data_IF_200859400047
#
_entry.id   IF_200859400047
#
_cell.length_a   1.000
_cell.length_b   1.000
_cell.length_c   1.000
_cell.angle_alpha   90.00
_cell.angle_beta   90.00
_cell.angle_gamma   90.00
#
_symmetry.space_group_name_H-M   'P 1'
#
loop_
_entity.id
_entity.type
_entity.pdbx_description
1 polymer ?
#
# COMPACT_ATOMS: atom_id res chain seq x y z
N UNK A 1 41.04 5.33 77.11
CA UNK A 1 40.04 4.07 77.56
C UNK A 1 39.15 3.94 76.33
N UNK A 2 38.80 2.91 75.87
CA UNK A 2 38.15 2.18 75.02
C UNK A 2 37.48 3.16 73.52
N UNK A 3 37.89 2.68 72.82
CA UNK A 3 37.50 2.89 71.23
C UNK A 3 35.77 2.39 71.15
N UNK A 4 35.42 2.88 70.09
CA UNK A 4 34.02 2.05 69.46
C UNK A 4 33.95 2.47 68.49
N UNK A 5 34.25 1.66 67.51
CA UNK A 5 33.90 1.63 65.70
C UNK A 5 32.85 1.17 65.12
N UNK A 6 32.18 1.85 65.12
CA UNK A 6 31.00 1.94 63.91
C UNK A 6 31.14 1.92 62.89
N UNK A 7 31.10 0.53 62.37
CA UNK A 7 30.91 0.62 60.83
C UNK A 7 29.15 0.52 60.33
N UNK A 8 29.50 1.88 59.34
CA UNK A 8 28.48 2.16 58.38
C UNK A 8 28.16 1.32 57.03
N UNK A 9 27.17 0.78 57.34
CA UNK A 9 26.83 -0.31 55.56
C UNK A 9 26.03 0.71 54.87
N UNK A 10 27.27 0.93 53.77
CA UNK A 10 26.23 1.44 52.44
C UNK A 10 25.82 0.17 52.08
N UNK A 11 24.02 0.42 51.82
CA UNK A 11 23.47 -0.21 50.81
C UNK A 11 23.26 -0.01 49.93
N UNK A 12 23.92 0.00 48.49
CA UNK A 12 24.12 0.31 47.22
C UNK A 12 22.58 -0.42 46.84
N UNK A 13 21.44 0.37 46.39
CA UNK A 13 19.93 0.16 46.12
C UNK A 13 20.42 0.36 44.42
N UNK A 14 20.51 -0.48 43.86
CA UNK A 14 20.09 -0.98 42.07
C UNK A 14 19.17 -0.73 41.76
N UNK A 15 18.16 0.00 41.79
CA UNK A 15 17.02 -0.33 40.73
C UNK A 15 17.04 0.95 40.30
N UNK A 16 16.91 0.68 38.59
CA UNK A 16 16.44 1.55 37.65
C UNK A 16 16.96 1.44 36.20
N UNK A 17 16.66 0.13 35.82
CA UNK A 17 16.95 0.08 33.98
C UNK A 17 15.90 -0.98 33.33
N UNK A 18 14.97 -0.66 33.24
CA UNK A 18 14.05 -1.68 32.84
C UNK A 18 12.59 -0.82 32.46
N UNK A 19 12.32 0.44 31.42
CA UNK A 19 10.76 0.50 31.02
C UNK A 19 11.44 1.55 29.77
N UNK A 20 11.99 0.96 28.88
CA UNK A 20 11.97 1.94 27.89
C UNK A 20 11.72 0.98 26.58
N UNK A 21 11.47 0.00 26.45
CA UNK A 21 11.64 -1.50 25.43
C UNK A 21 9.92 -1.71 24.70
N UNK A 22 9.26 -1.30 25.44
CA UNK A 22 7.30 -1.88 25.09
C UNK A 22 6.87 -0.97 24.24
N UNK A 23 7.43 0.40 23.63
CA UNK A 23 5.81 1.26 23.49
C UNK A 23 6.59 1.10 21.90
N UNK A 24 7.44 0.24 21.40
CA UNK A 24 7.83 0.55 19.83
C UNK A 24 6.71 -0.39 18.79
N UNK A 25 6.26 -1.54 19.48
CA UNK A 25 6.02 -2.94 18.68
C UNK A 25 3.99 -2.75 18.34
N UNK A 26 3.69 -2.13 19.42
CA UNK A 26 2.25 -1.71 19.25
C UNK A 26 1.67 -1.22 18.08
N UNK A 27 2.59 0.13 17.45
CA UNK A 27 1.69 0.69 16.20
C UNK A 27 2.24 0.22 15.17
N UNK A 28 2.87 -1.78 15.27
CA UNK A 28 3.00 -2.03 13.55
C UNK A 28 1.27 -2.93 13.24
N UNK A 29 1.21 -3.55 14.81
CA UNK A 29 -0.28 -4.52 14.57
C UNK A 29 -1.43 -3.68 14.79
N UNK A 30 -1.48 -2.56 14.65
CA UNK A 30 -2.95 -1.46 14.42
C UNK A 30 -3.61 -1.44 13.44
N UNK A 31 -2.35 -1.16 12.08
CA UNK A 31 -2.61 -1.49 10.82
C UNK A 31 -2.95 -2.36 9.79
N UNK A 32 -2.90 -3.85 10.77
CA UNK A 32 -3.13 -5.16 9.93
C UNK A 32 -4.90 -5.18 9.87
N UNK A 33 -5.65 -4.34 10.92
CA UNK A 33 -7.22 -4.74 11.20
C UNK A 33 -7.70 -3.67 9.78
N UNK A 34 -7.52 -3.22 9.14
CA UNK A 34 -8.27 -2.62 7.73
C UNK A 34 -7.57 -3.42 6.93
N UNK A 35 -8.00 -4.59 6.54
CA UNK A 35 -6.82 -5.61 5.26
C UNK A 35 -6.83 -4.71 4.13
N UNK A 36 -5.78 -5.49 3.27
CA UNK A 36 -5.51 -4.68 2.28
C UNK A 36 -6.63 -4.41 1.49
N UNK A 37 -6.28 -3.64 0.64
CA UNK A 37 -7.34 -3.37 -0.84
C UNK A 37 -6.82 -3.35 -1.75
N UNK A 38 -7.01 -4.25 -3.00
CA UNK A 38 -6.85 -4.52 -4.31
C UNK A 38 -7.60 -3.75 -5.37
N UNK A 39 -6.93 -2.77 -5.98
CA UNK A 39 -7.85 -2.29 -7.12
C UNK A 39 -7.54 -3.16 -8.53
N UNK A 40 -8.62 -3.56 -9.05
CA UNK A 40 -8.73 -4.28 -10.55
C UNK A 40 -8.52 -3.01 -11.82
N UNK A 41 -7.70 -3.19 -12.92
CA UNK A 41 -7.49 -2.11 -13.75
C UNK A 41 -8.10 -2.62 -14.70
N UNK A 42 -9.19 -2.65 -15.58
CA UNK A 42 -9.15 -3.64 -17.16
C UNK A 42 -9.32 -2.05 -18.43
N UNK A 43 -8.36 -2.18 -19.22
CA UNK A 43 -8.92 -1.47 -20.55
C UNK A 43 -10.00 -2.16 -21.55
N UNK A 44 -11.10 -1.35 -21.11
CA UNK A 44 -12.14 -2.20 -22.02
C UNK A 44 -12.08 -2.06 -23.44
N UNK A 45 -11.38 -0.71 -24.06
CA UNK A 45 -11.44 -0.31 -25.39
C UNK A 45 -10.26 0.76 -25.61
N UNK A 46 -9.59 0.30 -26.69
CA UNK A 46 -8.10 1.09 -27.24
C UNK A 46 -8.52 2.17 -28.40
N UNK A 47 -8.37 3.44 -28.22
CA UNK A 47 -9.35 4.29 -29.31
C UNK A 47 -7.84 4.83 -30.01
N UNK A 48 -6.81 4.94 -29.27
CA UNK A 48 -5.30 5.43 -29.44
C UNK A 48 -3.86 4.74 -29.58
N UNK A 49 -2.73 4.97 -29.84
CA UNK A 49 -1.66 4.21 -30.10
C UNK A 49 -1.58 4.04 -28.29
N UNK A 50 -0.98 2.21 -28.54
CA UNK A 50 -0.18 1.89 -27.28
C UNK A 50 0.74 2.84 -26.78
N UNK A 51 1.27 3.88 -26.97
CA UNK A 51 2.40 4.43 -26.84
C UNK A 51 2.29 5.67 -25.96
N UNK A 52 0.77 5.70 -25.79
CA UNK A 52 -0.45 6.39 -24.31
C UNK A 52 -0.41 5.94 -23.63
N UNK A 53 -0.50 4.41 -23.49
CA UNK A 53 -0.73 3.50 -22.47
C UNK A 53 1.05 3.37 -21.65
N UNK A 54 1.83 3.77 -22.51
CA UNK A 54 3.33 3.37 -22.24
C UNK A 54 4.03 4.66 -21.50
N UNK A 55 3.27 5.95 -21.84
CA UNK A 55 3.80 7.07 -21.04
C UNK A 55 2.75 7.26 -19.86
N UNK A 56 1.53 7.14 -19.79
CA UNK A 56 0.75 6.66 -18.53
C UNK A 56 1.77 5.71 -17.32
N UNK A 57 1.99 4.63 -18.00
CA UNK A 57 2.67 3.63 -17.08
C UNK A 57 3.72 4.71 -16.83
N UNK A 58 4.72 5.40 -17.41
CA UNK A 58 5.92 5.64 -16.62
C UNK A 58 5.53 6.85 -15.52
N UNK A 59 4.45 7.15 -15.56
CA UNK A 59 4.17 8.56 -14.46
C UNK A 59 3.09 7.81 -13.35
N UNK A 60 2.16 6.63 -14.18
CA UNK A 60 1.36 5.93 -13.17
C UNK A 60 2.21 5.30 -11.69
N UNK A 61 3.34 4.20 -12.02
CA UNK A 61 4.01 3.31 -11.12
C UNK A 61 4.23 4.52 -10.35
N UNK A 62 4.70 5.90 -10.27
CA UNK A 62 5.52 6.22 -8.64
C UNK A 62 4.22 7.13 -7.83
N UNK A 63 3.36 7.29 -8.43
CA UNK A 63 2.13 8.10 -8.37
C UNK A 63 1.59 6.59 -7.11
N UNK A 64 1.45 5.44 -7.87
CA UNK A 64 1.19 4.22 -7.08
C UNK A 64 1.73 4.25 -5.63
N UNK A 65 3.19 4.01 -5.70
CA UNK A 65 3.73 3.84 -4.31
C UNK A 65 4.34 4.76 -3.51
N UNK A 66 3.94 6.11 -4.31
CA UNK A 66 3.47 7.55 -3.23
C UNK A 66 2.09 6.92 -2.29
N UNK A 67 1.52 6.59 -2.62
CA UNK A 67 0.18 6.07 -1.62
C UNK A 67 0.34 4.33 -1.11
N UNK A 68 1.48 4.20 -0.79
CA UNK A 68 1.86 3.28 -0.29
C UNK A 68 1.58 1.59 -1.49
N UNK A 69 0.96 1.98 -2.64
CA UNK A 69 0.40 1.03 -3.27
C UNK A 69 1.50 0.08 -4.30
N UNK A 70 1.50 -1.41 -4.83
CA UNK A 70 2.42 -1.96 -5.35
C UNK A 70 1.21 -2.75 -6.20
N UNK A 71 1.81 -2.79 -8.12
CA UNK A 71 1.54 -3.57 -9.10
C UNK A 71 2.02 -4.85 -8.12
N UNK A 72 0.69 -6.10 -8.65
CA UNK A 72 1.15 -7.18 -8.02
C UNK A 72 0.69 -8.24 -9.78
N UNK A 73 -0.15 -7.66 -10.57
CA UNK A 73 0.12 -8.23 -12.20
C UNK A 73 0.18 -6.96 -12.78
N UNK A 74 0.69 -7.23 -14.19
CA UNK A 74 0.34 -6.22 -15.46
C UNK A 74 0.31 -7.43 -16.25
N UNK A 75 -0.77 -7.31 -16.94
CA UNK A 75 -1.29 -8.43 -18.00
C UNK A 75 -1.52 -8.07 -19.53
N UNK A 76 -0.82 -8.62 -20.61
CA UNK A 76 -1.60 -8.17 -21.70
C UNK A 76 -2.50 -9.66 -22.54
N UNK A 77 -1.78 -11.06 -21.50
CA UNK A 77 -2.55 -12.10 -21.99
C UNK A 77 -3.32 -12.59 -20.73
N UNK A 78 -4.52 -12.46 -21.03
CA UNK A 78 -5.95 -12.82 -20.17
C UNK A 78 -6.70 -13.39 -20.33
N UNK A 79 -6.90 -15.12 -19.57
CA UNK A 79 -7.90 -15.90 -20.01
C UNK A 79 -9.05 -15.91 -19.66
N UNK A 80 -10.25 -15.50 -20.19
CA UNK A 80 -11.38 -16.74 -19.52
C UNK A 80 -11.61 -17.59 -18.91
N UNK A 81 -11.68 -18.31 -17.93
CA UNK A 81 -11.88 -19.38 -17.55
C UNK A 81 -13.30 -19.64 -17.28
N UNK A 82 -14.40 -18.82 -16.99
CA UNK A 82 -15.63 -19.02 -17.05
C UNK A 82 -16.74 -17.39 -17.41
N UNK A 83 -17.31 -18.08 -18.05
CA UNK A 83 -18.78 -16.70 -18.35
C UNK A 83 -18.87 -16.81 -19.44
N UNK A 84 -19.49 -15.50 -19.64
CA UNK A 84 -19.33 -14.82 -21.50
C UNK A 84 -19.05 -13.74 -21.36
N UNK A 85 -18.62 -12.82 -22.95
CA UNK A 85 -17.87 -11.83 -23.00
C UNK A 85 -16.25 -11.78 -23.87
N UNK A 86 -16.01 -10.54 -23.57
CA UNK A 86 -14.55 -10.51 -24.17
C UNK A 86 -13.63 -10.27 -22.97
N UNK A 87 -12.81 -10.88 -22.88
CA UNK A 87 -11.71 -11.02 -21.96
C UNK A 87 -11.36 -9.22 -22.41
N UNK A 88 -10.79 -8.44 -21.52
CA UNK A 88 -10.12 -7.22 -21.47
C UNK A 88 -8.52 -7.13 -21.82
N UNK A 89 -8.19 -6.94 -22.95
CA UNK A 89 -7.32 -6.89 -23.71
C UNK A 89 -5.80 -6.75 -22.43
N UNK A 90 -6.17 -5.79 -21.33
CA UNK A 90 -4.69 -5.46 -20.38
C UNK A 90 -5.02 -5.38 -19.32
N UNK A 91 -5.22 -6.03 -18.02
CA UNK A 91 -5.24 -6.00 -16.86
C UNK A 91 -4.59 -5.65 -15.49
N UNK A 92 -4.55 -4.71 -14.67
CA UNK A 92 -3.60 -4.69 -14.13
C UNK A 92 -4.38 -4.85 -12.58
N UNK A 93 -3.47 -5.39 -11.30
CA UNK A 93 -3.62 -5.74 -10.23
C UNK A 93 -3.00 -4.74 -9.19
N UNK A 94 -3.29 -3.87 -8.53
CA UNK A 94 -2.46 -3.04 -7.80
C UNK A 94 -3.70 -3.63 -6.44
N UNK A 95 -2.30 -3.82 -5.43
CA UNK A 95 -2.57 -3.83 -3.82
C UNK A 95 -1.76 -2.54 -3.24
N UNK A 96 -3.00 -2.00 -2.22
CA UNK A 96 -2.27 -0.61 -1.38
C UNK A 96 -3.04 -1.06 0.12
N UNK A 97 -2.74 -0.34 1.09
CA UNK A 97 -2.39 -1.02 2.34
C UNK A 97 -3.36 -1.06 3.44
N UNK A 98 -4.76 -0.23 2.82
CA UNK A 98 -5.91 -0.12 3.15
C UNK A 98 -6.89 0.33 1.81
N UNK A 99 -8.32 0.26 2.08
CA UNK A 99 -8.95 0.78 0.95
C UNK A 99 -9.66 2.38 1.24
N UNK A 100 -8.76 2.89 2.28
CA UNK A 100 -8.97 4.35 2.38
C UNK A 100 -7.57 4.84 1.65
N UNK A 101 -6.67 3.85 1.25
CA UNK A 101 -5.12 4.71 0.49
C UNK A 101 -5.65 4.07 -1.06
N UNK A 102 -6.22 3.17 -1.44
CA UNK A 102 -6.82 2.97 -2.63
C UNK A 102 -7.45 4.32 -2.99
N UNK A 103 -8.71 4.81 -1.93
CA UNK A 103 -9.38 5.81 -2.55
C UNK A 103 -8.58 7.06 -2.80
N UNK A 104 -7.69 7.42 -1.67
CA UNK A 104 -7.15 8.66 -1.54
C UNK A 104 -5.98 8.31 -2.73
N UNK A 105 -5.14 7.60 -3.51
CA UNK A 105 -4.31 7.89 -4.48
C UNK A 105 -5.25 7.55 -5.68
N UNK A 106 -6.93 6.97 -5.71
CA UNK A 106 -7.30 7.32 -6.86
C UNK A 106 -8.09 8.97 -7.33
N UNK A 107 -8.54 9.26 -6.07
CA UNK A 107 -8.72 10.79 -5.84
C UNK A 107 -8.01 11.80 -5.79
N UNK A 108 -6.74 11.19 -6.02
CA UNK A 108 -5.18 12.51 -5.82
C UNK A 108 -5.09 13.22 -7.03
N UNK A 109 -4.89 14.57 -7.11
CA UNK A 109 -5.16 15.51 -8.16
C UNK A 109 -4.44 14.77 -9.25
N UNK A 110 -2.59 14.58 -8.39
CA UNK A 110 -1.48 13.47 -9.66
C UNK A 110 -2.17 12.41 -10.56
N UNK A 111 -2.99 12.05 -9.59
CA UNK A 111 -3.54 10.51 -10.39
C UNK A 111 -4.62 10.77 -11.38
N UNK A 112 -5.50 11.80 -11.10
CA UNK A 112 -6.43 12.42 -11.70
C UNK A 112 -5.56 12.76 -13.61
N UNK A 113 -4.61 13.72 -13.16
CA UNK A 113 -4.14 14.14 -14.24
C UNK A 113 -3.62 13.35 -15.01
N UNK A 114 -2.68 12.50 -14.12
CA UNK A 114 -1.89 11.23 -15.28
C UNK A 114 -3.13 10.40 -16.15
N UNK A 115 -4.67 10.36 -15.10
CA UNK A 115 -5.35 9.50 -15.82
C UNK A 115 -6.34 10.39 -17.27
N UNK A 116 -5.75 11.59 -17.82
CA UNK A 116 -6.04 12.05 -19.01
C UNK A 116 -5.38 11.37 -19.81
N UNK A 117 -4.16 11.02 -19.41
CA UNK A 117 -3.00 11.09 -20.55
C UNK A 117 -3.92 9.41 -21.02
N UNK A 118 -4.00 8.24 -19.63
CA UNK A 118 -4.93 6.84 -20.26
C UNK A 118 -5.96 7.10 -20.59
N UNK A 119 -6.89 8.04 -20.40
CA UNK A 119 -8.41 8.01 -21.11
C UNK A 119 -7.99 8.64 -22.16
N UNK A 120 -7.14 9.16 -23.09
CA UNK A 120 -7.20 10.07 -24.37
C UNK A 120 -6.62 8.57 -25.18
N UNK A 121 -6.34 7.75 -24.92
CA UNK A 121 -6.21 6.48 -25.66
C UNK A 121 -7.25 5.01 -25.36
N UNK A 122 -7.88 4.83 -24.26
CA UNK A 122 -8.47 4.12 -24.10
C UNK A 122 -9.94 4.28 -23.07
N UNK A 123 -10.84 3.63 -22.94
CA UNK A 123 -11.85 3.53 -21.64
C UNK A 123 -11.30 2.13 -20.76
N UNK A 124 -11.65 2.30 -19.36
CA UNK A 124 -11.36 1.51 -18.10
C UNK A 124 -12.40 1.71 -17.39
N UNK A 125 -12.52 0.15 -16.67
CA UNK A 125 -13.21 0.02 -15.60
C UNK A 125 -12.29 -0.27 -14.53
N UNK A 126 -12.27 0.23 -13.37
CA UNK A 126 -11.90 0.13 -12.48
C UNK A 126 -12.26 -0.22 -10.94
N UNK A 127 -11.52 -1.19 -10.25
CA UNK A 127 -12.76 -1.46 -8.69
C UNK A 127 -12.23 -1.57 -8.36
N UNK A 128 -12.20 -1.16 -6.63
CA UNK A 128 -11.63 -1.91 -5.61
C UNK A 128 -12.39 -2.82 -4.88
N UNK A 129 -11.75 -3.86 -4.50
CA UNK A 129 -11.77 -4.91 -3.68
C UNK A 129 -11.53 -4.99 -2.05
N UNK A 130 -11.80 -5.31 -1.64
CA UNK A 130 -11.36 -5.20 -0.02
C UNK A 130 -10.67 -6.65 0.17
N UNK A 131 -9.22 -6.80 0.40
CA UNK A 131 -8.84 -7.69 0.70
C UNK A 131 -9.35 -8.47 2.34
N UNK A 132 -9.41 -9.65 2.58
CA UNK A 132 -9.68 -10.48 3.62
C UNK A 132 -8.84 -10.32 5.04
N UNK A 133 -9.39 -10.25 6.07
CA UNK A 133 -8.19 -10.29 7.19
C UNK A 133 -7.47 -11.46 7.23
#
# INVERSE_FOLDING_TARGET
MRSFTRKHFVVLSLIGLGIAGVMATVHAFAQTANGAAYVIVERLTTTGPESIQQEYGKVSRDIVAKFGGRYLARSQQNTLLEGEGTVPCCMAIISFPSTEAAKNWFSSPENQDAAKIRRSGATFRIVSVQGVP
#
